data_IF_243537030266
#
_entry.id   IF_243537030266
#
_cell.length_a   1.000
_cell.length_b   1.000
_cell.length_c   1.000
_cell.angle_alpha   90.00
_cell.angle_beta   90.00
_cell.angle_gamma   90.00
#
_symmetry.space_group_name_H-M   'P 1'
#
loop_
_entity.id
_entity.type
_entity.pdbx_description
1 polymer ?
#
# COMPACT_ATOMS: atom_id res chain seq x y z
N UNK A 1 -28.10 -18.54 -29.78
CA UNK A 1 -26.76 -17.84 -30.32
C UNK A 1 -26.98 -17.02 -28.83
N UNK A 2 -25.39 -17.78 -28.79
CA UNK A 2 -25.05 -17.18 -27.44
C UNK A 2 -24.41 -15.84 -27.27
N UNK A 3 -25.04 -14.55 -26.59
CA UNK A 3 -24.49 -13.41 -26.37
C UNK A 3 -23.17 -13.47 -25.34
N UNK A 4 -21.91 -13.35 -26.16
CA UNK A 4 -20.71 -13.17 -25.14
C UNK A 4 -21.14 -12.50 -23.81
N UNK A 5 -21.12 -13.06 -22.90
CA UNK A 5 -20.48 -12.56 -21.49
C UNK A 5 -19.88 -11.12 -21.64
N UNK A 6 -20.32 -10.10 -21.12
CA UNK A 6 -19.40 -8.85 -21.73
C UNK A 6 -18.39 -8.75 -20.20
N UNK A 7 -17.16 -9.58 -20.81
CA UNK A 7 -16.04 -9.13 -19.94
C UNK A 7 -16.05 -7.86 -19.70
N UNK A 8 -15.78 -7.51 -18.26
CA UNK A 8 -15.36 -6.01 -18.13
C UNK A 8 -14.13 -5.37 -18.30
N UNK A 9 -14.50 -4.59 -19.49
CA UNK A 9 -12.95 -3.79 -20.42
C UNK A 9 -12.33 -3.58 -19.20
N UNK A 10 -10.59 -4.90 -19.36
CA UNK A 10 -9.68 -4.43 -18.36
C UNK A 10 -8.81 -3.80 -19.28
N UNK A 11 -8.29 -2.55 -18.61
CA UNK A 11 -6.78 -1.91 -18.70
C UNK A 11 -5.75 -2.85 -18.60
N UNK A 12 -4.85 -2.41 -19.81
CA UNK A 12 -3.71 -3.22 -19.51
C UNK A 12 -2.31 -2.38 -19.73
N UNK A 13 -1.61 -2.13 -18.31
CA UNK A 13 -0.80 -1.24 -18.47
C UNK A 13 0.66 -2.04 -18.70
N UNK A 14 0.87 -3.02 -19.09
CA UNK A 14 2.22 -3.80 -19.90
C UNK A 14 3.06 -4.01 -18.51
N UNK A 15 2.36 -3.98 -17.77
CA UNK A 15 3.39 -4.63 -16.38
C UNK A 15 2.78 -6.09 -16.47
N UNK A 16 3.91 -7.05 -16.23
CA UNK A 16 3.71 -8.31 -15.66
C UNK A 16 3.42 -8.36 -13.84
N UNK A 17 2.27 -9.05 -13.78
CA UNK A 17 1.51 -8.96 -11.64
C UNK A 17 2.20 -10.41 -11.82
N UNK A 18 2.89 -10.15 -10.54
CA UNK A 18 3.05 -11.25 -9.42
C UNK A 18 2.33 -11.23 -8.41
N UNK A 19 0.83 -11.31 -8.02
CA UNK A 19 0.64 -11.41 -6.62
C UNK A 19 0.55 -12.63 -5.50
N UNK A 20 2.01 -11.65 -4.55
CA UNK A 20 3.02 -12.96 -4.04
C UNK A 20 1.88 -12.36 -2.37
N UNK A 21 1.50 -11.11 -2.36
CA UNK A 21 0.58 -10.98 -1.00
C UNK A 21 -0.78 -12.26 -0.98
N UNK A 22 -1.21 -12.15 -2.14
CA UNK A 22 -2.28 -12.78 -1.78
C UNK A 22 -2.24 -14.53 -1.89
N UNK A 23 -0.99 -14.92 -2.07
CA UNK A 23 -0.39 -16.65 -1.77
C UNK A 23 -0.34 -17.04 -0.26
N UNK A 24 -0.48 -15.67 0.50
CA UNK A 24 -0.20 -16.14 1.59
C UNK A 24 -1.49 -16.74 2.39
N UNK A 25 -2.74 -16.38 1.26
CA UNK A 25 -4.13 -17.49 1.77
C UNK A 25 -4.88 -15.74 2.68
N UNK A 26 -6.57 -16.94 2.72
CA UNK A 26 -7.43 -15.89 3.22
C UNK A 26 -7.09 -15.52 4.74
N UNK A 27 -6.43 -16.05 5.27
CA UNK A 27 -6.30 -15.30 6.70
C UNK A 27 -5.57 -14.16 7.19
N UNK A 28 -5.10 -13.79 5.53
CA UNK A 28 -3.86 -12.55 5.69
C UNK A 28 -4.46 -11.49 5.02
N UNK A 29 -6.21 -11.24 4.40
CA UNK A 29 -6.61 -11.05 3.22
C UNK A 29 -8.36 -11.21 2.97
N UNK A 30 -9.11 -10.11 2.47
CA UNK A 30 -10.04 -10.23 1.67
C UNK A 30 -9.63 -9.79 0.43
N UNK A 31 -10.15 -10.85 -0.73
CA UNK A 31 -10.30 -10.65 -1.77
C UNK A 31 -11.53 -9.84 -2.54
N UNK A 32 -11.27 -8.37 -2.69
CA UNK A 32 -12.24 -7.61 -2.73
C UNK A 32 -12.19 -6.58 -4.19
N UNK A 33 -13.04 -5.95 -4.59
CA UNK A 33 -12.96 -4.92 -6.14
C UNK A 33 -12.80 -3.68 -5.63
N UNK A 34 -12.24 -2.67 -5.93
CA UNK A 34 -12.12 -1.44 -5.86
C UNK A 34 -13.38 -0.72 -6.28
N UNK A 35 -14.49 0.43 -5.57
CA UNK A 35 -16.15 0.73 -5.56
C UNK A 35 -15.02 1.84 -6.32
N UNK A 36 -16.05 1.98 -7.75
CA UNK A 36 -15.38 3.13 -8.90
C UNK A 36 -16.37 4.67 -8.10
N UNK A 37 -15.64 5.49 -8.78
CA UNK A 37 -15.51 6.57 -8.70
C UNK A 37 -16.41 7.59 -10.17
N UNK A 38 -17.22 8.12 -9.35
CA UNK A 38 -18.48 9.30 -11.14
C UNK A 38 -17.38 10.10 -11.55
N UNK A 39 -17.49 10.42 -12.61
CA UNK A 39 -16.28 11.35 -13.52
C UNK A 39 -14.95 11.78 -13.24
N UNK A 40 -14.06 10.75 -13.29
CA UNK A 40 -12.61 10.76 -12.69
C UNK A 40 -12.06 11.74 -13.64
N UNK A 41 -11.25 12.67 -13.04
CA UNK A 41 -10.08 13.35 -13.46
C UNK A 41 -8.54 13.18 -12.89
N UNK A 42 -7.74 13.71 -13.67
CA UNK A 42 -6.28 13.90 -13.37
C UNK A 42 -6.46 14.75 -12.29
N UNK A 43 -5.58 14.67 -11.20
CA UNK A 43 -4.85 15.64 -10.54
C UNK A 43 -3.85 16.22 -10.18
N UNK A 44 -2.88 15.26 -10.11
CA UNK A 44 -1.54 15.11 -10.38
C UNK A 44 -1.17 13.58 -11.04
N UNK A 45 0.15 13.33 -12.07
CA UNK A 45 1.09 11.89 -12.10
C UNK A 45 2.18 12.22 -12.42
N UNK A 46 3.00 11.50 -11.07
CA UNK A 46 4.60 11.34 -11.39
C UNK A 46 4.79 10.71 -12.83
N UNK A 47 5.88 11.51 -13.29
CA UNK A 47 6.13 10.62 -15.06
C UNK A 47 7.51 9.86 -14.55
N UNK A 48 8.12 10.60 -13.41
CA UNK A 48 9.44 9.85 -13.55
C UNK A 48 9.18 8.51 -12.80
N UNK A 49 8.09 8.76 -11.35
CA UNK A 49 7.95 7.06 -11.08
C UNK A 49 7.39 6.12 -12.46
N UNK A 50 6.58 6.94 -13.42
CA UNK A 50 5.38 5.96 -14.15
C UNK A 50 6.76 5.54 -15.08
N UNK A 51 8.24 5.71 -15.36
CA UNK A 51 9.21 5.62 -16.19
C UNK A 51 9.99 4.49 -15.46
N UNK A 52 10.36 5.13 -13.95
CA UNK A 52 11.18 3.86 -13.10
C UNK A 52 10.68 2.28 -12.69
N UNK A 53 8.51 2.57 -13.01
CA UNK A 53 7.94 1.27 -13.02
C UNK A 53 8.57 0.43 -14.54
N UNK A 54 8.34 1.34 -15.41
CA UNK A 54 8.41 0.67 -16.68
C UNK A 54 7.29 0.67 -17.50
N UNK A 55 6.14 1.75 -16.80
CA UNK A 55 5.36 2.16 -18.05
C UNK A 55 5.44 2.79 -19.48
N UNK A 56 4.84 2.56 -20.25
CA UNK A 56 4.80 3.30 -21.60
C UNK A 56 4.43 4.68 -20.96
N UNK A 57 5.11 5.34 -22.54
CA UNK A 57 5.06 7.05 -22.09
C UNK A 57 3.92 7.50 -21.86
N UNK A 58 2.93 7.26 -22.85
CA UNK A 58 1.45 7.71 -23.22
C UNK A 58 0.38 6.99 -22.39
N UNK A 59 0.53 6.30 -21.60
CA UNK A 59 -0.27 5.60 -21.25
C UNK A 59 -0.87 6.32 -19.70
N UNK A 60 -0.35 6.98 -19.03
CA UNK A 60 -1.08 7.35 -18.34
C UNK A 60 -1.96 8.87 -18.99
N UNK A 61 -1.64 9.01 -20.23
CA UNK A 61 -2.54 9.78 -20.76
C UNK A 61 -4.06 8.93 -21.26
N UNK A 62 -3.92 8.03 -21.54
CA UNK A 62 -5.08 7.03 -21.81
C UNK A 62 -6.37 7.36 -20.86
N UNK A 63 -7.64 7.27 -21.38
CA UNK A 63 -8.53 7.16 -20.55
C UNK A 63 -8.89 6.05 -19.70
N UNK A 64 -8.27 4.78 -20.31
CA UNK A 64 -8.43 3.60 -19.54
C UNK A 64 -7.09 3.47 -18.17
N UNK A 65 -5.95 4.73 -18.39
CA UNK A 65 -5.46 4.07 -16.93
C UNK A 65 -6.12 5.77 -16.55
N UNK A 66 -6.70 6.31 -16.40
CA UNK A 66 -7.56 7.13 -15.80
C UNK A 66 -8.42 6.88 -14.73
N UNK A 67 -9.19 5.67 -15.43
CA UNK A 67 -10.47 4.76 -15.19
C UNK A 67 -9.84 3.60 -14.35
N UNK A 68 -8.56 3.25 -14.71
CA UNK A 68 -8.02 1.88 -13.97
C UNK A 68 -7.40 2.55 -12.43
N UNK A 69 -6.82 3.40 -12.54
CA UNK A 69 -5.83 4.23 -10.96
C UNK A 69 -6.84 5.15 -10.68
N UNK A 70 -8.64 5.06 -10.71
CA UNK A 70 -9.65 5.54 -10.01
C UNK A 70 -10.37 4.40 -9.15
N UNK A 71 -9.99 3.18 -9.43
CA UNK A 71 -10.35 2.27 -9.43
C UNK A 71 -11.77 2.08 -9.99
N UNK A 72 -12.53 2.42 -11.34
CA UNK A 72 -13.55 2.38 -12.21
C UNK A 72 -13.63 0.99 -13.10
N UNK A 73 -12.36 0.43 -13.15
CA UNK A 73 -12.13 -0.54 -14.15
C UNK A 73 -10.91 -1.32 -13.85
N UNK A 74 -11.13 -3.17 -13.89
CA UNK A 74 -9.66 -3.40 -13.31
C UNK A 74 -8.23 -3.14 -14.09
N UNK A 75 -7.64 -3.59 -13.87
CA UNK A 75 -6.01 -3.72 -14.41
C UNK A 75 -5.72 -5.22 -14.51
N UNK A 76 -5.71 -5.70 -16.08
CA UNK A 76 -5.25 -6.42 -16.62
C UNK A 76 -4.08 -7.19 -15.70
N UNK A 77 -4.34 -8.55 -14.97
CA UNK A 77 -3.26 -9.30 -14.25
C UNK A 77 -3.37 -9.08 -12.75
N UNK A 78 -4.05 -8.23 -12.70
CA UNK A 78 -4.35 -7.61 -10.95
C UNK A 78 -5.20 -8.62 -9.99
N UNK A 79 -4.91 -8.56 -8.94
CA UNK A 79 -5.86 -9.48 -8.19
C UNK A 79 -6.10 -8.85 -6.80
N UNK A 80 -7.30 -8.08 -6.77
CA UNK A 80 -7.10 -6.95 -5.85
C UNK A 80 -7.24 -7.19 -4.59
N UNK A 81 -6.97 -6.87 -3.51
CA UNK A 81 -6.86 -7.42 -2.24
C UNK A 81 -7.47 -6.09 -0.99
N UNK A 82 -8.04 -6.56 0.07
CA UNK A 82 -7.33 -5.78 1.50
C UNK A 82 -6.83 -6.61 2.39
N UNK A 83 -5.81 -6.12 2.66
CA UNK A 83 -5.26 -6.55 3.89
C UNK A 83 -5.79 -6.51 5.67
N UNK A 84 -5.59 -7.39 6.48
CA UNK A 84 -5.69 -7.13 7.85
C UNK A 84 -4.71 -6.82 8.85
N UNK A 85 -5.00 -5.93 9.39
CA UNK A 85 -3.75 -6.07 10.17
C UNK A 85 -4.86 -5.43 11.62
N UNK A 86 -3.16 -5.55 12.54
CA UNK A 86 -4.39 -4.92 13.95
C UNK A 86 -3.23 -3.89 14.11
N UNK A 87 -2.71 -2.70 15.68
CA UNK A 87 -1.97 -1.90 15.92
C UNK A 87 -2.33 -1.57 17.69
N UNK A 88 -1.28 -0.81 17.89
CA UNK A 88 -1.19 -0.06 19.12
C UNK A 88 -1.56 1.60 18.55
N UNK A 89 -2.59 1.99 19.35
CA UNK A 89 -3.15 3.18 18.51
C UNK A 89 -2.51 4.31 19.76
N UNK A 90 -1.70 4.77 19.49
CA UNK A 90 -1.77 6.29 20.78
C UNK A 90 -1.12 4.99 21.97
N UNK A 91 -0.28 4.26 22.25
CA UNK A 91 0.09 3.01 22.84
C UNK A 91 -0.87 2.50 23.53
N UNK A 92 -2.13 2.27 22.94
CA UNK A 92 -3.22 1.33 23.63
C UNK A 92 -3.85 0.51 22.32
N UNK A 93 -4.12 -0.96 22.70
CA UNK A 93 -3.96 -1.95 21.89
C UNK A 93 -5.71 -1.45 21.03
N UNK A 94 -5.66 -1.53 19.70
CA UNK A 94 -6.75 -0.66 19.16
C UNK A 94 -8.03 -2.19 18.50
N UNK A 95 -7.11 -3.26 18.48
CA UNK A 95 -7.56 -4.43 18.01
C UNK A 95 -7.86 -4.42 16.59
N UNK A 96 -8.32 -5.01 15.93
CA UNK A 96 -8.58 -5.48 14.46
C UNK A 96 -8.71 -4.33 13.92
N UNK A 97 -7.56 -3.72 12.93
CA UNK A 97 -7.61 -2.92 12.13
C UNK A 97 -7.66 -3.15 10.30
N UNK A 98 -6.76 -3.28 9.23
CA UNK A 98 -6.32 -3.69 8.01
C UNK A 98 -6.95 -2.28 6.94
N UNK A 99 -6.98 -2.60 5.64
CA UNK A 99 -7.01 -1.81 4.87
C UNK A 99 -8.25 -1.30 4.80
N UNK A 100 -8.91 -0.45 5.58
CA UNK A 100 -10.14 -0.21 5.76
C UNK A 100 -10.42 1.08 4.91
N UNK A 101 -9.74 1.99 3.96
CA UNK A 101 -9.96 2.43 2.68
C UNK A 101 -9.11 2.32 1.37
N UNK A 102 -8.41 0.80 1.47
CA UNK A 102 -6.91 1.05 0.83
C UNK A 102 -7.40 -0.41 0.03
N UNK A 103 -7.10 -0.62 -0.99
CA UNK A 103 -7.38 -2.03 -1.91
C UNK A 103 -5.53 -1.96 -2.66
N UNK A 104 -4.81 -3.10 -2.26
CA UNK A 104 -4.30 -3.38 -2.99
C UNK A 104 -3.96 -4.39 -4.27
N UNK A 105 -3.85 -4.09 -5.41
CA UNK A 105 -4.17 -4.32 -6.79
C UNK A 105 -3.50 -5.55 -7.18
N UNK A 106 -2.24 -5.42 -6.70
CA UNK A 106 -1.13 -6.99 -6.36
C UNK A 106 -0.10 -6.00 -6.96
N UNK A 107 1.26 -7.19 -6.97
CA UNK A 107 2.78 -6.60 -6.85
C UNK A 107 2.58 -6.78 -8.32
N UNK A 108 3.73 -6.21 -9.16
CA UNK A 108 4.51 -6.20 -10.58
C UNK A 108 5.72 -6.12 -10.47
N UNK A 109 6.40 -6.35 -11.40
CA UNK A 109 7.70 -7.11 -12.04
C UNK A 109 8.00 -5.60 -12.78
N UNK A 110 9.21 -5.02 -11.84
CA UNK A 110 9.60 -3.86 -12.57
C UNK A 110 11.18 -3.67 -12.95
N UNK A 111 11.84 -2.58 -13.33
CA UNK A 111 13.40 -2.34 -13.32
C UNK A 111 13.54 -2.02 -11.94
N UNK A 112 12.73 -1.80 -11.09
CA UNK A 112 13.45 -1.07 -9.61
C UNK A 112 13.44 -2.53 -8.86
N UNK A 113 12.83 -3.99 -9.63
CA UNK A 113 12.33 -4.95 -8.97
C UNK A 113 10.83 -4.79 -8.68
N UNK A 114 10.57 -5.81 -7.79
CA UNK A 114 9.06 -6.19 -7.57
C UNK A 114 8.38 -4.70 -6.53
N UNK A 115 7.28 -4.50 -6.71
CA UNK A 115 6.38 -3.02 -6.39
C UNK A 115 5.32 -3.71 -6.28
N UNK A 116 4.37 -3.38 -5.14
CA UNK A 116 3.05 -3.15 -5.10
C UNK A 116 2.58 -2.25 -5.27
N UNK A 117 1.01 -1.98 -6.07
CA UNK A 117 0.72 -0.86 -6.13
C UNK A 117 -0.87 -0.91 -5.35
N UNK A 118 -1.46 0.25 -4.61
CA UNK A 118 -2.06 0.12 -3.99
C UNK A 118 -2.65 1.55 -4.19
N UNK A 119 -4.51 1.05 -4.08
CA UNK A 119 -5.28 2.32 -4.87
C UNK A 119 -5.86 2.80 -2.82
N UNK A 120 -5.61 3.98 -2.42
CA UNK A 120 -6.14 4.51 -1.20
C UNK A 120 -7.10 5.66 -1.83
N UNK A 121 -8.64 5.21 -0.87
CA UNK A 121 -9.45 5.93 -1.14
C UNK A 121 -10.63 4.96 -2.44
N UNK A 122 -10.35 3.92 -2.81
CA UNK A 122 -11.23 3.35 -3.52
C UNK A 122 -12.29 2.73 -3.39
N UNK A 123 -13.04 2.74 -2.26
CA UNK A 123 -14.04 2.36 -1.48
C UNK A 123 -13.62 1.36 -0.09
N UNK A 124 -15.31 0.72 0.61
CA UNK A 124 -15.26 0.28 1.42
C UNK A 124 -14.85 -0.99 1.69
N UNK A 125 -14.17 -1.80 2.78
CA UNK A 125 -13.39 -3.05 2.98
C UNK A 125 -14.47 -3.76 4.19
N UNK A 126 -13.73 -4.81 4.27
CA UNK A 126 -14.27 -5.13 5.94
C UNK A 126 -13.71 -4.55 7.00
N UNK A 127 -12.69 -3.78 6.61
CA UNK A 127 -11.50 -2.99 8.01
C UNK A 127 -12.62 -2.08 7.56
N UNK A 128 -12.95 -1.46 6.92
CA UNK A 128 -13.72 0.34 7.35
C UNK A 128 -13.96 0.82 8.14
N UNK A 129 -14.25 -0.20 9.43
CA UNK A 129 -14.90 -0.12 10.70
C UNK A 129 -16.30 0.80 9.91
N UNK A 130 -15.89 1.94 10.84
CA UNK A 130 -17.68 3.18 10.84
C UNK A 130 -16.97 4.46 10.04
N UNK A 131 -15.67 3.93 9.22
CA UNK A 131 -15.30 5.19 7.75
C UNK A 131 -16.10 4.23 6.55
N UNK A 132 -16.39 5.82 5.68
CA UNK A 132 -16.65 5.56 4.47
C UNK A 132 -15.67 4.72 3.21
N UNK A 133 -14.98 4.49 3.45
CA UNK A 133 -13.91 3.72 2.46
C UNK A 133 -13.17 5.13 1.39
N UNK A 134 -13.43 6.22 1.38
CA UNK A 134 -13.19 7.67 0.94
C UNK A 134 -12.09 8.21 1.54
N UNK A 135 -11.35 8.93 0.45
CA UNK A 135 -10.20 9.91 0.94
C UNK A 135 -10.72 10.45 0.11
N UNK A 136 -9.80 11.72 0.83
CA UNK A 136 -10.67 12.94 0.08
C UNK A 136 -9.44 14.12 -0.43
N UNK A 137 -9.46 14.90 -1.49
CA UNK A 137 -8.86 15.51 -2.06
C UNK A 137 -7.10 16.19 -1.57
N UNK A 138 -7.62 16.64 -0.27
CA UNK A 138 -6.63 17.45 0.35
C UNK A 138 -5.75 16.55 0.97
N UNK A 139 -6.36 15.51 1.75
CA UNK A 139 -5.32 14.32 2.21
C UNK A 139 -4.55 13.64 1.16
N UNK A 140 -5.00 13.59 -0.18
CA UNK A 140 -4.19 12.69 -1.14
C UNK A 140 -3.20 13.19 -1.99
N UNK A 141 -3.52 15.25 -1.97
CA UNK A 141 -2.54 15.89 -2.02
C UNK A 141 -1.44 15.99 -1.66
N UNK A 142 -1.43 16.21 -0.38
CA UNK A 142 -0.55 15.80 1.17
C UNK A 142 0.05 14.66 1.10
N UNK A 143 -0.58 13.28 0.78
CA UNK A 143 0.33 12.26 0.77
C UNK A 143 0.92 11.95 -0.76
N UNK A 144 0.52 12.60 -1.83
CA UNK A 144 1.25 12.55 -3.06
C UNK A 144 2.52 13.73 -2.45
N UNK A 145 2.63 14.58 -2.56
CA UNK A 145 3.36 15.91 -1.96
C UNK A 145 4.54 15.19 -1.04
N UNK A 146 3.99 14.90 -0.01
CA UNK A 146 5.18 14.30 1.19
C UNK A 146 5.80 13.17 0.14
N UNK A 147 5.51 12.08 -0.07
CA UNK A 147 5.78 10.63 -0.55
C UNK A 147 6.99 11.16 -1.39
N UNK A 148 6.73 12.17 -2.54
CA UNK A 148 7.83 11.95 -3.34
C UNK A 148 8.84 13.34 -3.16
N UNK A 149 8.72 13.92 -2.15
CA UNK A 149 9.21 14.77 -1.39
C UNK A 149 9.99 13.89 -0.30
N UNK A 150 9.72 13.32 0.33
CA UNK A 150 10.83 12.30 0.68
C UNK A 150 11.49 11.19 -0.02
N UNK A 151 11.20 10.94 -0.95
CA UNK A 151 12.49 10.39 -2.27
C UNK A 151 12.81 11.17 -2.73
N UNK A 152 12.84 12.30 -3.05
CA UNK A 152 13.77 13.16 -3.54
C UNK A 152 15.20 13.95 -2.33
N UNK A 153 14.54 13.67 -0.78
CA UNK A 153 15.77 14.00 0.27
C UNK A 153 16.11 12.73 -0.03
N UNK A 154 15.99 11.51 -0.41
CA UNK A 154 17.01 10.16 -0.02
C UNK A 154 15.89 9.60 0.87
N UNK A 155 15.33 10.09 1.22
CA UNK A 155 14.69 9.12 2.57
C UNK A 155 13.45 7.87 2.28
N UNK A 156 13.86 6.99 2.59
CA UNK A 156 13.24 5.86 2.77
C UNK A 156 11.74 5.78 2.58
N UNK A 157 10.81 5.31 1.38
CA UNK A 157 9.35 6.18 1.61
C UNK A 157 8.37 5.37 0.91
N UNK A 158 7.32 5.38 1.01
CA UNK A 158 6.09 4.30 -0.07
C UNK A 158 6.10 5.84 -1.42
N UNK A 159 5.95 5.85 -2.60
CA UNK A 159 5.94 6.64 -3.73
C UNK A 159 4.52 6.97 -3.86
N UNK A 160 3.75 7.83 -4.81
CA UNK A 160 2.96 8.10 -5.19
C UNK A 160 2.56 8.57 -6.65
N UNK A 161 2.03 7.47 -7.58
CA UNK A 161 1.95 7.43 -9.08
C UNK A 161 1.50 8.46 -9.77
N UNK A 162 0.23 8.77 -8.75
CA UNK A 162 -1.16 9.74 -9.27
C UNK A 162 -2.05 9.81 -8.25
N UNK A 163 -2.79 11.21 -8.53
CA UNK A 163 -4.13 11.19 -7.55
C UNK A 163 -4.94 11.27 -8.79
N UNK A 164 -6.30 11.05 -8.65
CA UNK A 164 -7.44 10.97 -9.48
C UNK A 164 -8.44 11.66 -8.34
N UNK A 165 -9.63 13.01 -8.87
CA UNK A 165 -10.59 13.13 -8.11
C UNK A 165 -11.60 12.98 -8.63
N UNK A 166 -12.41 12.93 -8.05
CA UNK A 166 -14.42 12.65 -8.45
C UNK A 166 -15.25 13.66 -8.05
N UNK A 167 -16.54 13.99 -8.48
CA UNK A 167 -17.33 15.22 -7.91
C UNK A 167 -18.17 14.53 -6.39
N UNK A 168 -17.77 13.37 -6.66
CA UNK A 168 -18.91 12.84 -5.84
C UNK A 168 -18.43 13.34 -4.07
N UNK A 169 -19.30 13.42 -3.14
CA UNK A 169 -18.93 14.39 -1.75
C UNK A 169 -18.82 13.55 -0.86
N UNK A 170 -17.81 13.57 0.02
CA UNK A 170 -17.59 12.86 1.01
C UNK A 170 -17.35 14.13 1.93
N UNK A 171 -17.98 13.35 3.18
CA UNK A 171 -18.41 14.62 4.34
C UNK A 171 -16.95 13.80 5.07
N UNK A 172 -16.51 15.03 5.55
CA UNK A 172 -15.36 15.38 6.59
C UNK A 172 -15.65 16.20 7.75
N UNK A 173 -15.42 16.65 8.38
CA UNK A 173 -15.57 18.02 9.30
C UNK A 173 -16.40 19.34 8.45
N UNK A 174 -15.91 19.04 6.81
CA UNK A 174 -16.46 20.11 5.99
C UNK A 174 -17.08 18.81 4.68
N UNK A 175 -18.14 19.48 3.66
CA UNK A 175 -18.04 18.79 2.79
C UNK A 175 -17.07 18.69 1.45
N UNK A 176 -16.45 17.87 1.19
CA UNK A 176 -15.19 17.89 0.69
C UNK A 176 -15.63 17.24 -1.21
N UNK A 177 -14.73 16.81 -2.31
CA UNK A 177 -14.70 16.00 -3.17
C UNK A 177 -13.76 14.72 -2.44
N UNK A 178 -14.26 13.36 -3.06
CA UNK A 178 -13.41 11.95 -3.52
C UNK A 178 -12.02 12.32 -4.18
N UNK A 179 -11.49 11.40 -3.56
CA UNK A 179 -10.07 11.41 -4.18
C UNK A 179 -9.42 9.77 -4.30
N UNK A 180 -8.57 9.35 -5.26
CA UNK A 180 -7.84 8.24 -5.27
C UNK A 180 -5.98 8.79 -5.40
N UNK A 181 -5.29 8.03 -4.60
CA UNK A 181 -3.95 8.10 -4.56
C UNK A 181 -3.61 6.90 -4.82
N UNK A 182 -2.51 6.74 -5.99
CA UNK A 182 -1.74 5.40 -6.16
C UNK A 182 -0.67 5.41 -5.76
N UNK A 183 -0.75 4.63 -4.33
CA UNK A 183 0.75 4.42 -3.86
C UNK A 183 1.70 3.15 -4.26
N UNK A 184 2.37 3.33 -4.27
CA UNK A 184 3.75 2.10 -5.10
C UNK A 184 4.19 2.06 -3.67
N UNK A 185 4.63 0.61 -3.34
CA UNK A 185 6.20 0.26 -2.24
C UNK A 185 6.41 -1.05 -3.04
N UNK A 186 7.64 -1.77 -2.50
CA UNK A 186 8.02 -2.73 -2.36
C UNK A 186 6.87 -3.95 -1.70
N UNK A 187 6.58 -3.33 -0.09
CA UNK A 187 5.82 -3.76 0.40
C UNK A 187 4.69 -2.68 1.33
N UNK A 188 3.68 -2.81 1.44
CA UNK A 188 2.72 -2.84 2.11
C UNK A 188 2.36 -3.13 3.76
N UNK A 189 3.16 -4.39 4.33
CA UNK A 189 3.37 -4.71 5.11
C UNK A 189 3.86 -4.03 6.09
N UNK A 190 3.41 -3.94 7.27
CA UNK A 190 3.22 -3.10 8.77
C UNK A 190 3.83 -4.15 9.92
N UNK A 191 4.19 -3.70 11.26
CA UNK A 191 4.35 -4.15 12.71
C UNK A 191 3.17 -4.97 12.60
N UNK A 192 2.24 -3.66 12.80
CA UNK A 192 0.64 -4.23 12.90
C UNK A 192 0.16 -5.71 12.71
N UNK A 193 0.85 -6.19 10.92
CA UNK A 193 0.43 -7.51 10.94
C UNK A 193 0.89 -8.45 11.65
N UNK A 194 2.39 -8.14 12.05
CA UNK A 194 2.45 -9.68 12.82
C UNK A 194 1.95 -8.97 14.14
N UNK A 195 1.70 -8.04 15.00
CA UNK A 195 0.64 -7.71 16.31
C UNK A 195 -0.40 -8.32 15.77
N UNK A 196 -1.09 -8.95 14.98
CA UNK A 196 -2.81 -8.63 14.46
C UNK A 196 -2.64 -10.69 14.60
N UNK A 197 -1.61 -11.93 14.04
CA UNK A 197 -1.52 -12.78 14.41
C UNK A 197 -0.99 -12.74 15.76
N UNK A 198 -0.11 -12.50 16.29
CA UNK A 198 0.43 -12.52 17.72
C UNK A 198 -0.32 -12.45 19.25
N UNK A 199 -0.80 -11.31 18.70
CA UNK A 199 -2.16 -11.36 19.63
C UNK A 199 -3.18 -12.45 20.16
N UNK A 200 -3.39 -12.97 18.96
CA UNK A 200 -4.81 -14.09 18.70
C UNK A 200 -3.64 -15.22 18.95
N UNK A 201 -2.41 -15.34 19.34
CA UNK A 201 -1.99 -16.88 19.10
C UNK A 201 -2.03 -17.92 18.21
N UNK A 202 -1.87 -16.90 17.02
CA UNK A 202 -2.51 -18.01 15.19
C UNK A 202 -0.78 -17.70 15.02
N UNK A 203 0.12 -19.16 15.69
CA UNK A 203 0.95 -19.04 15.53
C UNK A 203 2.03 -19.24 13.98
N UNK A 204 1.14 -19.99 13.12
CA UNK A 204 1.29 -20.57 12.03
C UNK A 204 0.99 -19.02 11.22
N UNK A 205 0.37 -18.72 11.44
CA UNK A 205 0.23 -17.38 10.43
C UNK A 205 1.18 -15.88 10.59
N UNK A 206 1.47 -16.05 12.24
CA UNK A 206 2.73 -15.13 12.46
C UNK A 206 4.09 -15.83 11.46
N UNK A 207 4.19 -17.41 11.59
CA UNK A 207 5.29 -17.95 11.24
C UNK A 207 5.28 -17.46 9.56
N UNK A 208 4.19 -17.94 9.16
CA UNK A 208 4.26 -17.59 7.21
C UNK A 208 4.55 -16.21 6.87
N UNK A 209 3.88 -15.46 7.74
CA UNK A 209 4.11 -14.04 7.35
C UNK A 209 5.96 -13.72 7.44
N UNK A 210 6.17 -14.18 9.16
CA UNK A 210 7.56 -14.06 8.95
C UNK A 210 8.54 -14.61 7.98
N UNK A 211 8.32 -15.83 7.14
CA UNK A 211 9.00 -16.65 6.39
C UNK A 211 8.50 -15.94 5.10
N UNK A 212 7.86 -15.37 4.72
CA UNK A 212 7.18 -14.49 3.46
C UNK A 212 8.21 -13.37 3.46
N UNK A 213 8.24 -12.48 4.68
CA UNK A 213 8.84 -11.20 4.60
C UNK A 213 10.49 -11.66 4.45
N UNK A 214 11.10 -12.66 5.18
CA UNK A 214 12.68 -13.23 5.06
C UNK A 214 12.87 -13.34 3.86
N UNK A 215 12.06 -13.83 2.73
CA UNK A 215 12.07 -14.81 1.27
C UNK A 215 11.78 -13.58 0.45
N UNK A 216 11.37 -12.89 0.58
CA UNK A 216 11.45 -11.94 -0.43
C UNK A 216 12.16 -10.38 -0.35
N UNK A 217 12.17 -10.07 0.91
CA UNK A 217 12.74 -8.74 1.57
C UNK A 217 13.76 -8.61 2.19
N UNK A 218 13.98 -9.84 3.00
CA UNK A 218 15.17 -9.42 3.98
C UNK A 218 16.29 -11.26 3.55
N UNK A 219 16.31 -11.28 2.28
CA UNK A 219 17.41 -13.10 2.31
C UNK A 219 18.51 -13.49 3.33
N UNK A 220 19.15 -11.88 3.16
CA UNK A 220 20.27 -11.76 4.20
C UNK A 220 20.07 -12.58 5.51
N UNK A 221 18.63 -12.38 6.01
CA UNK A 221 18.50 -13.38 7.51
C UNK A 221 18.21 -14.58 7.41
N UNK A 222 18.21 -15.07 5.94
CA UNK A 222 17.88 -16.81 5.95
C UNK A 222 18.52 -17.72 6.83
N UNK A 223 20.04 -17.45 6.54
CA UNK A 223 20.90 -17.55 7.34
C UNK A 223 21.33 -17.90 9.28
N UNK A 224 20.50 -16.43 9.27
CA UNK A 224 20.34 -16.34 10.86
C UNK A 224 21.58 -15.84 11.01
N UNK A 225 22.58 -15.21 10.74
CA UNK A 225 23.97 -14.89 11.06
C UNK A 225 23.98 -13.97 12.63
N UNK A 226 24.86 -14.21 13.26
CA UNK A 226 24.74 -13.66 14.31
C UNK A 226 24.09 -14.27 15.41
N UNK A 227 23.11 -15.06 15.49
CA UNK A 227 21.86 -15.35 16.52
C UNK A 227 22.17 -16.99 16.63
N UNK A 228 22.94 -17.40 16.61
CA UNK A 228 23.22 -18.94 16.18
C UNK A 228 22.06 -19.95 15.42
N UNK A 229 22.13 -19.28 13.93
CA UNK A 229 21.47 -19.34 13.00
C UNK A 229 20.07 -18.82 13.39
N UNK A 230 19.31 -18.01 14.40
CA UNK A 230 17.99 -18.06 14.38
C UNK A 230 17.64 -16.77 13.32
N UNK A 231 17.05 -16.94 12.54
CA UNK A 231 16.83 -16.36 10.90
C UNK A 231 15.81 -14.95 11.85
N UNK A 232 14.81 -15.21 12.79
CA UNK A 232 13.72 -13.97 12.93
C UNK A 232 14.07 -13.03 13.85
N UNK A 233 15.65 -13.98 14.52
CA UNK A 233 16.49 -12.89 15.77
C UNK A 233 17.07 -12.10 14.80
N UNK A 234 17.64 -12.41 13.64
CA UNK A 234 17.98 -11.75 12.57
C UNK A 234 17.19 -10.92 11.66
N UNK A 235 16.30 -11.47 11.57
CA UNK A 235 14.97 -10.40 10.91
C UNK A 235 14.62 -8.99 12.02
N UNK A 236 14.55 -9.32 13.34
CA UNK A 236 14.09 -8.16 13.67
C UNK A 236 15.27 -6.98 14.35
N UNK A 237 16.50 -7.79 14.20
CA UNK A 237 17.63 -6.73 14.27
C UNK A 237 17.97 -6.13 12.91
N UNK A 238 17.46 -6.52 11.77
CA UNK A 238 17.62 -5.64 10.59
C UNK A 238 16.41 -4.81 10.51
N UNK A 239 15.41 -5.26 10.96
CA UNK A 239 14.09 -4.48 11.36
C UNK A 239 14.32 -3.02 12.03
N UNK A 240 14.91 -3.18 13.03
CA UNK A 240 15.49 -2.24 14.04
C UNK A 240 16.17 -1.25 12.89
N UNK A 241 17.53 -1.81 12.91
CA UNK A 241 18.46 -1.04 12.50
C UNK A 241 17.95 0.07 10.82
N UNK A 242 16.89 -0.67 10.16
CA UNK A 242 16.62 -0.21 9.07
C UNK A 242 15.31 0.92 9.49
N UNK A 243 14.75 0.95 11.21
CA UNK A 243 13.80 2.24 11.41
C UNK A 243 14.59 3.35 12.17
N UNK A 244 15.67 2.64 13.26
CA UNK A 244 16.69 3.65 13.53
C UNK A 244 17.38 4.61 12.65
N UNK A 245 17.53 4.10 11.36
CA UNK A 245 18.41 4.89 10.17
C UNK A 245 16.81 5.94 9.70
N UNK A 246 15.79 5.55 9.29
CA UNK A 246 14.82 6.22 8.95
C UNK A 246 14.21 6.94 9.88
N UNK A 247 14.33 6.89 11.27
CA UNK A 247 13.95 8.19 12.41
C UNK A 247 15.40 8.83 12.64
N UNK A 248 16.29 8.64 12.30
CA UNK A 248 17.55 9.68 12.19
C UNK A 248 17.03 10.33 11.13
N UNK A 249 16.65 10.03 9.91
CA UNK A 249 16.71 10.78 8.51
C UNK A 249 15.84 11.63 8.72
N UNK A 250 14.76 11.19 9.46
CA UNK A 250 13.45 12.28 9.73
C UNK A 250 13.85 13.09 11.00
N UNK A 251 14.89 13.08 11.52
CA UNK A 251 15.19 13.76 12.82
C UNK A 251 15.93 15.14 12.16
N UNK A 252 17.11 14.42 11.02
CA UNK A 252 17.84 15.44 10.31
C UNK A 252 17.21 16.35 9.20
N UNK A 253 16.23 16.66 8.89
CA UNK A 253 15.63 17.08 8.26
C UNK A 253 13.97 17.73 8.86
N UNK A 254 13.84 17.31 10.26
CA UNK A 254 12.98 17.96 10.77
C UNK A 254 11.58 17.68 10.39
N UNK A 255 11.52 16.18 10.01
CA UNK A 255 10.17 15.84 9.30
C UNK A 255 9.44 15.16 10.48
N UNK A 256 7.89 15.98 10.93
CA UNK A 256 7.07 15.29 11.92
C UNK A 256 5.91 14.15 11.14
N UNK A 257 5.92 12.67 11.30
CA UNK A 257 4.93 11.93 11.09
C UNK A 257 3.64 12.01 11.72
N UNK A 258 3.40 12.86 13.41
CA UNK A 258 2.10 13.12 13.55
C UNK A 258 1.61 11.80 14.38
N UNK A 259 1.88 10.22 13.41
CA UNK A 259 1.02 9.31 13.81
C UNK A 259 1.22 7.79 13.81
N UNK A 260 2.79 7.96 14.84
CA UNK A 260 4.08 6.80 14.91
C UNK A 260 3.04 5.52 15.11
N UNK A 261 1.77 5.29 15.12
CA UNK A 261 1.10 3.99 15.88
C UNK A 261 1.99 2.54 15.07
N UNK A 262 1.84 1.83 15.37
CA UNK A 262 2.36 0.63 14.89
C UNK A 262 1.88 -0.23 13.90
N UNK A 263 0.61 0.25 13.36
CA UNK A 263 -0.09 0.06 11.83
C UNK A 263 0.77 1.07 10.69
N UNK A 264 1.15 2.11 11.62
CA UNK A 264 1.88 2.96 10.50
C UNK A 264 3.65 2.82 10.57
N UNK A 265 3.86 1.69 11.45
CA UNK A 265 5.48 1.54 10.78
C UNK A 265 5.68 0.30 9.76
N UNK A 266 6.05 0.79 8.86
CA UNK A 266 6.72 -0.38 7.68
C UNK A 266 7.55 -1.35 8.15
N UNK A 267 7.01 -2.78 8.08
CA UNK A 267 8.77 -3.42 8.12
C UNK A 267 9.75 -3.14 7.71
N UNK A 268 10.00 -2.40 6.17
CA UNK A 268 10.74 -2.27 5.13
C UNK A 268 11.45 -0.79 5.98
N UNK A 269 11.19 -0.26 6.73
CA UNK A 269 11.59 1.09 7.56
C UNK A 269 11.28 1.88 6.11
N UNK A 270 10.39 2.16 5.42
CA UNK A 270 9.64 3.11 4.57
C UNK A 270 8.96 4.24 5.38
N UNK A 271 8.94 5.25 5.21
CA UNK A 271 7.65 6.38 5.59
C UNK A 271 6.49 6.30 5.05
N UNK A 272 5.18 5.85 5.52
CA UNK A 272 4.25 5.61 5.08
C UNK A 272 2.88 5.89 5.57
N UNK A 273 1.76 6.39 5.25
CA UNK A 273 0.59 6.70 5.95
C UNK A 273 0.94 8.05 6.27
N UNK A 274 0.51 9.27 5.16
CA UNK A 274 1.15 10.75 5.12
C UNK A 274 -0.48 11.02 5.61
N UNK A 275 0.08 11.48 7.14
CA UNK A 275 -1.66 11.90 7.46
C UNK A 275 -1.57 13.79 8.07
N UNK A 276 -1.50 13.82 9.35
CA UNK A 276 -1.20 15.15 10.03
C UNK A 276 -0.03 15.38 9.93
#
# INVERSE_FOLDING_TARGET
MNQPEDRPERADCGLTWRNRFASLGPAFHTSLQPTPLPAPYWVATSTGLARELGLAADWLQSAAALHALSGNIPLKGSAPLASVYSGHQFGIWAGQLGDGRAILLGAVETPMGPMEIQLKGSGLTPYSRMGDGRAVLRSSIREYLCSEAMHALGIPTTRALCITGSPEPVRRETLETAAVVTRVAPSFIRFGHFEHFAARGQLTELQALADFVIEHHYPECQAGTGFDGNRYAALLQAVSERTAALVAQWQAVGFCHGVLNTDNMSILGLTIDYGP
#
